data_IF_764621348713
#
_entry.id   IF_764621348713
#
_cell.length_a   1.000
_cell.length_b   1.000
_cell.length_c   1.000
_cell.angle_alpha   90.00
_cell.angle_beta   90.00
_cell.angle_gamma   90.00
#
_symmetry.space_group_name_H-M   'P 1'
#
loop_
_entity.id
_entity.type
_entity.pdbx_description
1 polymer ?
#
# COMPACT_ATOMS: atom_id res chain seq x y z
N UNK A 1 -6.87 -11.57 -1.15
CA UNK A 1 -5.45 -11.10 -1.21
C UNK A 1 -4.47 -11.97 -2.24
N UNK A 2 -4.26 -13.27 -1.85
CA UNK A 2 -3.39 -14.11 -2.00
C UNK A 2 -3.12 -14.24 -3.95
N UNK A 3 -4.16 -14.23 -4.73
CA UNK A 3 -3.73 -14.33 -6.19
C UNK A 3 -3.91 -12.97 -6.87
N UNK A 4 -4.84 -11.60 -6.62
CA UNK A 4 -4.61 -10.46 -6.89
C UNK A 4 -3.98 -9.50 -6.41
N UNK A 5 -3.07 -9.45 -5.38
CA UNK A 5 -2.21 -8.47 -4.80
C UNK A 5 -0.64 -8.77 -6.04
N UNK A 6 -0.48 -10.33 -6.14
CA UNK A 6 0.74 -10.33 -7.04
C UNK A 6 0.64 -9.69 -8.86
N UNK A 7 -0.68 -10.21 -8.62
CA UNK A 7 -0.96 -9.55 -10.35
C UNK A 7 -0.80 -7.86 -10.10
N UNK A 8 -1.80 -7.70 -9.50
CA UNK A 8 -1.70 -6.07 -9.41
C UNK A 8 -0.29 -5.22 -8.70
N UNK A 9 0.61 -5.79 -7.98
CA UNK A 9 1.82 -5.39 -7.68
C UNK A 9 2.75 -5.59 -9.08
N UNK A 10 2.32 -6.53 -9.78
CA UNK A 10 2.99 -6.28 -11.07
C UNK A 10 2.88 -5.70 -12.38
N UNK A 11 1.27 -5.55 -12.70
CA UNK A 11 0.94 -4.54 -13.21
C UNK A 11 1.57 -2.70 -13.18
N UNK A 12 1.40 -2.50 -11.35
CA UNK A 12 1.86 -1.43 -11.06
C UNK A 12 2.95 -1.12 -11.28
N UNK A 13 4.13 -1.74 -11.09
CA UNK A 13 5.55 -1.83 -11.72
C UNK A 13 5.78 -1.69 -12.97
N UNK A 14 5.49 -2.07 -13.50
CA UNK A 14 5.34 -2.00 -15.07
C UNK A 14 4.76 -0.69 -15.57
N UNK A 15 3.78 -0.32 -14.85
CA UNK A 15 3.03 1.10 -15.47
C UNK A 15 4.17 2.21 -14.64
N UNK A 16 4.98 2.19 -13.50
CA UNK A 16 6.10 2.80 -13.07
C UNK A 16 7.60 2.66 -14.26
N UNK A 17 7.85 1.41 -14.52
CA UNK A 17 9.18 1.53 -15.89
C UNK A 17 8.58 1.71 -16.75
N UNK A 18 7.63 1.76 -17.22
CA UNK A 18 7.31 1.97 -18.84
C UNK A 18 6.83 3.95 -18.68
N UNK A 19 6.50 4.38 -17.29
CA UNK A 19 6.24 5.93 -17.75
C UNK A 19 6.79 6.81 -16.75
N UNK A 20 7.95 6.25 -16.05
CA UNK A 20 9.27 6.76 -15.89
C UNK A 20 9.15 7.95 -14.80
N UNK A 21 7.76 7.99 -13.97
CA UNK A 21 6.94 9.09 -13.03
C UNK A 21 8.26 9.41 -12.19
N UNK A 22 8.72 10.81 -12.13
CA UNK A 22 9.13 11.54 -11.27
C UNK A 22 8.99 11.39 -10.12
N UNK A 23 7.33 11.20 -9.16
CA UNK A 23 6.46 11.25 -8.35
C UNK A 23 5.54 10.30 -8.56
N UNK A 24 5.20 9.51 -7.29
CA UNK A 24 4.20 8.77 -7.23
C UNK A 24 3.36 8.78 -6.01
N UNK A 25 1.98 9.21 -6.16
CA UNK A 25 1.28 9.06 -4.98
C UNK A 25 -0.16 8.00 -5.26
N UNK A 26 0.37 6.95 -4.20
CA UNK A 26 -0.89 5.87 -4.24
C UNK A 26 -1.49 5.87 -3.11
N UNK A 27 -3.02 5.96 -3.36
CA UNK A 27 -3.67 5.48 -2.05
C UNK A 27 -4.32 4.40 -2.41
N UNK A 28 -4.48 3.07 -1.28
CA UNK A 28 -5.17 1.90 -1.36
C UNK A 28 -6.13 2.01 -0.16
N UNK A 29 -7.33 1.72 -0.55
CA UNK A 29 -8.16 1.21 0.03
C UNK A 29 -9.05 0.12 0.66
N UNK A 30 -8.84 -0.52 1.80
CA UNK A 30 -9.07 -1.75 1.83
C UNK A 30 -10.82 -2.07 1.33
N UNK A 31 -11.06 -2.53 0.80
CA UNK A 31 -12.54 -2.96 0.20
C UNK A 31 -12.68 -4.78 1.35
N UNK A 32 -13.09 -4.71 2.57
CA UNK A 32 -13.36 -5.97 2.94
C UNK A 32 -13.57 -5.48 4.66
N UNK A 33 -14.62 -5.70 5.55
CA UNK A 33 -14.46 -5.65 6.91
C UNK A 33 -13.93 -6.56 7.83
N UNK A 34 -13.99 -5.99 9.00
CA UNK A 34 -13.73 -6.36 10.49
C UNK A 34 -12.17 -6.95 10.55
N UNK A 35 -11.97 -8.38 9.71
CA UNK A 35 -10.23 -9.33 9.86
C UNK A 35 -9.33 -8.54 9.83
N UNK A 36 -9.24 -7.28 10.62
CA UNK A 36 -8.18 -6.63 10.32
C UNK A 36 -6.27 -6.77 10.75
N UNK A 37 -6.56 -8.00 11.64
CA UNK A 37 -5.17 -8.53 11.95
C UNK A 37 -4.61 -9.13 11.17
N UNK A 38 -5.29 -9.74 10.31
CA UNK A 38 -4.70 -10.78 9.11
C UNK A 38 -4.97 -10.07 7.82
N UNK A 39 -5.15 -8.48 7.20
CA UNK A 39 -5.12 -7.39 6.42
C UNK A 39 -4.14 -6.73 7.11
N UNK A 40 -3.30 -6.70 8.21
CA UNK A 40 -2.15 -5.72 8.67
C UNK A 40 -0.79 -6.46 7.57
N UNK A 41 -1.09 -7.80 7.67
CA UNK A 41 0.31 -8.80 7.35
C UNK A 41 0.65 -8.49 5.73
N UNK A 42 -0.63 -8.65 5.32
CA UNK A 42 -0.82 -8.03 3.43
C UNK A 42 -0.41 -6.97 2.99
N UNK A 43 -0.50 -5.73 3.91
CA UNK A 43 -0.12 -4.68 4.00
C UNK A 43 1.44 -4.09 3.89
N UNK A 44 2.15 -5.03 5.14
CA UNK A 44 3.45 -5.08 5.14
C UNK A 44 4.22 -5.94 4.01
N UNK A 45 3.70 -7.44 3.39
CA UNK A 45 3.82 -7.95 2.46
C UNK A 45 3.73 -6.67 1.21
N UNK A 46 2.65 -6.01 1.05
CA UNK A 46 3.12 -5.13 0.06
C UNK A 46 3.98 -4.23 0.27
N UNK A 47 3.75 -3.46 0.95
CA UNK A 47 5.03 -2.17 1.11
C UNK A 47 6.21 -2.77 0.82
N UNK A 48 6.75 -3.99 1.72
CA UNK A 48 8.40 -4.70 1.16
C UNK A 48 8.33 -4.77 -0.25
N UNK A 49 6.97 -5.19 -0.87
CA UNK A 49 7.80 -6.13 -2.10
C UNK A 49 8.06 -4.63 -3.12
N UNK A 50 7.11 -3.47 -2.40
CA UNK A 50 7.56 -2.06 -3.27
C UNK A 50 8.82 -1.29 -3.19
N UNK A 51 9.17 -1.67 -1.88
CA UNK A 51 10.86 -1.18 -1.60
C UNK A 51 11.54 -2.34 -2.33
N UNK A 52 11.42 -3.27 -2.44
CA UNK A 52 12.53 -4.34 -2.40
C UNK A 52 12.60 -4.13 -4.71
N UNK A 53 11.34 -3.73 -4.83
CA UNK A 53 11.24 -3.53 -6.42
C UNK A 53 12.56 -2.74 -7.47
N UNK A 54 13.14 -3.65 -8.61
CA UNK A 54 14.47 -2.68 -8.90
C UNK A 54 13.47 -1.44 -9.50
N UNK A 55 12.34 -1.13 -9.75
CA UNK A 55 11.35 0.09 -10.70
C UNK A 55 11.50 0.92 -9.92
N UNK A 56 10.85 0.98 -8.45
CA UNK A 56 11.41 1.98 -7.23
C UNK A 56 12.98 2.43 -6.80
N UNK A 57 13.81 1.41 -6.92
CA UNK A 57 15.24 1.98 -5.92
C UNK A 57 15.81 3.08 -6.80
N UNK A 58 15.57 3.74 -8.00
CA UNK A 58 15.83 5.00 -8.23
C UNK A 58 15.45 6.67 -7.71
N UNK A 59 14.15 5.61 -6.69
CA UNK A 59 13.58 7.04 -5.77
C UNK A 59 14.07 7.23 -4.69
N UNK A 60 14.41 8.13 -4.21
CA UNK A 60 15.40 8.76 -3.08
C UNK A 60 14.53 8.49 -1.81
N UNK A 61 13.57 8.99 -1.89
CA UNK A 61 12.04 8.98 -0.57
C UNK A 61 11.22 8.27 -0.78
N UNK A 62 10.41 7.70 -0.01
CA UNK A 62 9.56 6.86 0.04
C UNK A 62 8.99 7.58 1.95
N UNK A 63 7.72 7.34 1.49
CA UNK A 63 6.76 8.26 2.76
C UNK A 63 5.56 7.32 2.55
N UNK A 64 5.08 6.50 3.71
CA UNK A 64 4.27 5.43 3.94
C UNK A 64 3.32 5.95 5.22
N UNK A 65 2.04 6.21 4.74
CA UNK A 65 1.56 6.70 5.85
C UNK A 65 0.05 5.26 5.92
N UNK A 66 0.35 5.00 7.55
CA UNK A 66 -0.64 4.28 7.42
C UNK A 66 -1.32 4.47 9.11
N UNK A 67 -2.73 4.24 8.69
CA UNK A 67 -3.53 4.89 9.80
C UNK A 67 -3.10 3.42 10.86
N UNK A 68 -2.98 3.52 11.86
CA UNK A 68 -2.46 2.80 13.03
C UNK A 68 -3.14 2.18 14.11
N UNK A 69 -4.33 3.42 14.25
CA UNK A 69 -4.79 3.36 15.73
C UNK A 69 -6.05 2.18 15.48
N UNK A 70 -6.11 1.38 15.33
CA UNK A 70 -6.83 0.19 15.81
C UNK A 70 -6.88 -0.53 17.04
N UNK A 71 -6.44 0.12 18.18
CA UNK A 71 -6.44 0.29 19.57
C UNK A 71 -7.72 -0.09 20.22
N UNK A 72 -8.68 0.75 20.02
CA UNK A 72 -10.14 0.83 20.45
C UNK A 72 -11.33 0.19 18.85
N UNK A 73 -11.65 -0.81 19.39
CA UNK A 73 -12.98 -1.36 18.49
C UNK A 73 -13.97 -0.56 18.64
N UNK A 74 -14.19 0.55 19.24
CA UNK A 74 -15.22 1.49 19.43
C UNK A 74 -15.19 2.33 18.91
N UNK A 75 -13.82 3.23 18.21
CA UNK A 75 -14.06 4.26 17.16
C UNK A 75 -13.68 3.72 15.69
N UNK A 76 -14.20 2.32 15.53
CA UNK A 76 -14.43 2.15 14.20
C UNK A 76 -15.98 2.57 13.71
N UNK A 77 -16.39 3.68 13.22
CA UNK A 77 -17.16 4.43 12.77
C UNK A 77 -17.20 3.38 11.61
N UNK A 78 -18.55 2.85 10.72
CA UNK A 78 -18.93 2.00 10.07
C UNK A 78 -18.48 2.01 8.48
N UNK A 79 -17.75 3.22 8.53
CA UNK A 79 -16.80 3.30 6.70
C UNK A 79 -15.38 3.65 7.12
N UNK A 80 -14.58 3.36 7.83
CA UNK A 80 -13.23 3.46 8.34
C UNK A 80 -12.87 2.32 8.68
N UNK A 81 -12.46 1.75 7.65
CA UNK A 81 -11.44 0.88 7.15
C UNK A 81 -10.06 1.01 6.78
N UNK A 82 -9.17 1.52 7.27
CA UNK A 82 -8.05 2.14 6.91
C UNK A 82 -6.89 1.46 6.79
N UNK A 83 -6.28 1.06 5.50
CA UNK A 83 -5.67 0.42 5.35
C UNK A 83 -4.52 0.91 4.19
N UNK A 84 -3.34 1.75 4.56
CA UNK A 84 -2.80 2.96 4.33
C UNK A 84 -3.10 3.95 3.35
N UNK A 85 -3.00 4.87 3.74
CA UNK A 85 -3.54 6.05 3.42
C UNK A 85 -2.94 6.44 1.84
N UNK A 86 -1.49 6.49 1.94
CA UNK A 86 -1.06 6.85 0.89
C UNK A 86 0.62 6.19 1.02
N UNK A 87 1.23 5.80 -0.48
CA UNK A 87 2.77 5.32 -0.22
C UNK A 87 2.60 7.14 -1.23
N UNK A 88 4.01 7.49 -0.98
CA UNK A 88 4.31 9.14 -1.97
C UNK A 88 5.96 8.40 -2.15
N UNK A 89 6.08 8.54 -3.52
CA UNK A 89 7.49 8.34 -4.05
C UNK A 89 8.33 9.29 -4.68
N UNK A 90 9.40 9.77 -4.45
CA UNK A 90 10.21 10.86 -4.73
C UNK A 90 11.36 10.61 -5.86
N UNK A 91 11.55 10.83 -6.74
CA UNK A 91 12.81 11.34 -7.57
C UNK A 91 13.71 12.19 -7.22
#
# INVERSE_FOLDING_TARGET
PSVMLPIWTSEFLQAVARMDPKFIALHLQEVGGKAYEKSMQYVKDFVQRLCDSPELRLYDKIRIFLDEDFSSPEKFTAHSGVLIDSIIVHK
#
